data_IF_578075052831
#
_entry.id   IF_578075052831
#
_cell.length_a   1.000
_cell.length_b   1.000
_cell.length_c   1.000
_cell.angle_alpha   90.00
_cell.angle_beta   90.00
_cell.angle_gamma   90.00
#
_symmetry.space_group_name_H-M   'P 1'
#
loop_
_entity.id
_entity.type
_entity.pdbx_description
1 polymer ?
#
# COMPACT_ATOMS: atom_id res chain seq x y z
N UNK A 1 -5.11 -0.93 2.52
CA UNK A 1 -4.27 -0.91 1.27
C UNK A 1 -2.95 -1.05 1.01
N UNK A 2 -2.11 -1.90 -0.53
CA UNK A 2 -0.93 -1.72 -0.04
C UNK A 2 -0.58 -0.54 -1.80
N UNK A 3 0.39 0.40 -1.44
CA UNK A 3 0.50 0.63 -3.23
C UNK A 3 2.69 0.74 -2.79
N UNK A 4 2.71 -0.12 -4.44
CA UNK A 4 3.70 0.12 -4.70
C UNK A 4 4.23 1.03 -5.57
N UNK A 5 5.44 2.06 -5.26
CA UNK A 5 6.15 2.96 -5.43
C UNK A 5 7.87 2.99 -5.41
N UNK A 6 8.13 2.66 -7.24
CA UNK A 6 9.75 2.33 -7.41
C UNK A 6 9.88 3.49 -7.52
N UNK A 7 10.98 3.99 -6.61
CA UNK A 7 11.12 5.16 -6.57
C UNK A 7 13.00 5.03 -7.23
N UNK A 8 13.45 3.81 -7.06
CA UNK A 8 14.77 3.49 -7.63
C UNK A 8 14.90 3.05 -9.05
N UNK A 9 13.79 3.11 -10.07
CA UNK A 9 13.49 2.55 -11.35
C UNK A 9 14.42 2.74 -12.08
N UNK A 10 15.23 3.47 -12.15
CA UNK A 10 16.40 3.88 -13.30
C UNK A 10 17.53 3.24 -12.45
N UNK A 11 18.04 2.60 -11.31
CA UNK A 11 19.08 2.41 -10.43
C UNK A 11 19.04 0.92 -10.86
N UNK A 12 17.79 -0.07 -10.36
CA UNK A 12 17.58 -1.06 -10.37
C UNK A 12 16.46 -1.52 -11.05
N UNK A 13 16.68 -2.16 -12.68
CA UNK A 13 15.31 -2.98 -13.19
C UNK A 13 14.48 -3.83 -12.33
N UNK A 14 15.15 -4.64 -11.74
CA UNK A 14 14.64 -5.76 -10.81
C UNK A 14 13.65 -5.32 -9.53
N UNK A 15 14.12 -4.51 -9.20
CA UNK A 15 13.27 -3.46 -8.17
C UNK A 15 11.39 -3.25 -9.08
N UNK A 16 12.02 -3.09 -10.19
CA UNK A 16 10.55 -2.49 -11.47
C UNK A 16 9.94 -3.62 -11.32
N UNK A 17 10.77 -4.99 -11.97
CA UNK A 17 10.46 -6.41 -12.14
C UNK A 17 9.58 -6.86 -10.99
N UNK A 18 9.71 -6.44 -9.80
CA UNK A 18 9.85 -7.37 -8.68
C UNK A 18 8.25 -6.58 -8.37
N UNK A 19 7.92 -5.01 -8.52
CA UNK A 19 6.79 -4.04 -8.29
C UNK A 19 5.93 -4.79 -9.09
N UNK A 20 6.25 -4.63 -10.54
CA UNK A 20 5.34 -5.42 -11.97
C UNK A 20 4.71 -6.52 -11.51
N UNK A 21 5.47 -7.94 -10.86
CA UNK A 21 4.79 -8.91 -10.78
C UNK A 21 4.24 -9.15 -9.35
N UNK A 22 4.14 -8.26 -8.54
CA UNK A 22 3.37 -8.03 -6.90
C UNK A 22 2.29 -7.14 -7.69
N UNK A 23 1.89 -6.72 -8.11
CA UNK A 23 0.57 -6.20 -8.50
C UNK A 23 0.07 -7.13 -10.25
N UNK A 24 0.29 -7.80 -10.67
CA UNK A 24 -0.01 -8.96 -11.51
C UNK A 24 -0.45 -10.32 -10.31
N UNK A 25 0.16 -10.80 -9.08
CA UNK A 25 -0.21 -11.40 -7.95
C UNK A 25 -1.57 -11.06 -7.71
N UNK A 26 -1.31 -9.63 -7.08
CA UNK A 26 -2.84 -9.16 -6.06
C UNK A 26 -3.68 -9.05 -7.34
N UNK A 27 -3.88 -8.95 -8.04
CA UNK A 27 -4.71 -8.75 -9.67
C UNK A 27 -5.47 -10.42 -9.88
N UNK A 28 -4.40 -10.71 -10.46
CA UNK A 28 -4.82 -12.42 -10.17
C UNK A 28 -5.27 -13.48 -9.36
N UNK A 29 -4.20 -13.21 -8.41
CA UNK A 29 -4.55 -14.56 -7.35
C UNK A 29 -5.03 -13.54 -5.83
N UNK A 30 -5.35 -12.39 -5.79
CA UNK A 30 -5.51 -11.72 -4.55
C UNK A 30 -4.38 -11.72 -3.36
N UNK A 31 -5.22 -11.04 -2.12
CA UNK A 31 -4.44 -10.91 -1.27
C UNK A 31 -3.58 -11.53 -0.77
N UNK A 32 -3.91 -12.94 -0.28
CA UNK A 32 -3.22 -14.13 0.29
C UNK A 32 -2.29 -14.24 -0.06
N UNK A 33 -2.10 -14.51 -1.34
CA UNK A 33 -1.19 -14.65 -2.68
C UNK A 33 -0.13 -13.55 -2.63
N UNK A 34 -0.38 -12.09 -2.93
CA UNK A 34 0.40 -11.43 -2.91
C UNK A 34 1.16 -10.93 -1.63
N UNK A 35 0.67 -11.30 -0.31
CA UNK A 35 1.00 -11.15 0.91
C UNK A 35 2.50 -12.23 0.79
N UNK A 36 2.19 -13.98 0.32
CA UNK A 36 3.43 -14.49 0.62
C UNK A 36 4.12 -13.86 -0.40
N UNK A 37 3.99 -13.80 -1.62
CA UNK A 37 4.97 -12.89 -2.25
C UNK A 37 5.66 -12.24 -1.99
N UNK A 38 5.41 -10.64 -1.26
CA UNK A 38 5.40 -9.67 -0.83
C UNK A 38 6.89 -10.37 0.35
N UNK A 39 6.43 -11.47 1.25
CA UNK A 39 7.19 -11.51 2.08
C UNK A 39 8.38 -12.56 1.89
N UNK A 40 8.01 -13.27 0.71
CA UNK A 40 8.74 -14.06 -0.33
C UNK A 40 10.29 -13.19 -0.52
N UNK A 41 10.37 -11.74 -1.03
CA UNK A 41 11.07 -11.01 -1.37
C UNK A 41 11.64 -10.79 -0.52
N UNK A 42 11.19 -10.01 0.37
CA UNK A 42 12.29 -9.64 1.77
C UNK A 42 12.83 -10.69 2.50
N UNK A 43 12.21 -12.25 2.17
CA UNK A 43 13.18 -12.89 2.69
C UNK A 43 14.27 -13.38 2.25
N UNK A 44 14.49 -12.67 0.98
CA UNK A 44 15.93 -12.88 0.45
C UNK A 44 16.83 -12.09 0.96
N UNK A 45 16.60 -11.25 1.53
CA UNK A 45 17.86 -10.29 2.14
C UNK A 45 18.47 -9.65 1.25
N UNK A 46 17.64 -9.83 -0.23
CA UNK A 46 18.65 -9.13 -2.19
C UNK A 46 17.56 -7.89 -1.74
N UNK A 47 18.34 -6.49 -1.08
CA UNK A 47 17.52 -5.59 -1.41
C UNK A 47 18.59 -4.16 -2.65
N UNK A 48 17.62 -3.40 -3.18
CA UNK A 48 18.03 -2.88 -4.52
C UNK A 48 18.90 -3.63 -5.29
N UNK A 49 20.31 -3.41 -5.80
CA UNK A 49 20.99 -4.12 -6.80
C UNK A 49 21.32 -5.52 -6.48
N UNK A 50 20.87 -5.99 -5.20
CA UNK A 50 21.22 -7.62 -5.24
C UNK A 50 19.73 -8.64 -5.57
N UNK A 51 18.82 -7.74 -5.56
CA UNK A 51 17.94 -8.78 -5.72
C UNK A 51 17.73 -9.19 -7.43
N UNK A 52 17.70 -10.56 -7.45
CA UNK A 52 17.69 -11.27 -8.92
C UNK A 52 16.60 -11.64 -9.72
N UNK A 53 16.75 -11.75 -10.86
CA UNK A 53 15.16 -12.32 -11.27
C UNK A 53 14.87 -13.39 -11.08
N UNK A 54 15.85 -14.05 -10.74
CA UNK A 54 15.74 -15.66 -9.92
C UNK A 54 14.81 -15.44 -8.52
N UNK A 55 15.30 -14.56 -8.05
CA UNK A 55 14.36 -14.07 -6.56
C UNK A 55 13.06 -14.20 -7.00
N UNK A 56 12.69 -13.01 -7.87
CA UNK A 56 11.46 -13.24 -8.11
C UNK A 56 10.46 -14.09 -8.73
N UNK A 57 10.89 -14.51 -10.06
CA UNK A 57 10.34 -16.25 -9.59
C UNK A 57 10.40 -16.74 -8.84
N UNK A 58 11.34 -17.50 -8.47
CA UNK A 58 11.01 -18.55 -6.83
C UNK A 58 9.76 -18.04 -5.89
N UNK A 59 10.23 -16.51 -5.33
CA UNK A 59 8.85 -15.85 -4.78
C UNK A 59 7.59 -15.85 -5.09
N UNK A 60 7.70 -15.85 -6.48
CA UNK A 60 6.11 -15.64 -7.40
C UNK A 60 6.08 -17.17 -7.66
N UNK A 61 6.58 -18.05 -7.75
CA UNK A 61 6.08 -19.65 -7.65
C UNK A 61 5.68 -20.00 -6.49
N UNK A 62 6.15 -19.89 -5.44
CA UNK A 62 5.51 -20.47 -4.12
C UNK A 62 4.73 -19.06 -3.59
N UNK A 63 4.41 -18.57 -4.17
CA UNK A 63 3.51 -17.50 -3.52
C UNK A 63 2.35 -18.11 -4.66
N UNK A 64 2.15 -18.41 -5.67
CA UNK A 64 1.40 -18.67 -6.31
C UNK A 64 0.61 -20.13 -6.55
N UNK A 65 1.37 -20.76 -5.48
CA UNK A 65 1.18 -22.41 -5.40
C UNK A 65 0.10 -22.92 -4.83
N UNK A 66 -1.19 -23.20 -5.44
CA UNK A 66 -2.29 -23.78 -4.70
C UNK A 66 -4.15 -22.39 -4.69
N UNK A 67 -3.00 -21.35 -5.70
CA UNK A 67 -4.48 -20.33 -5.28
C UNK A 67 -4.76 -20.57 -7.05
N UNK A 68 -6.22 -19.89 -7.13
CA UNK A 68 -6.80 -20.07 -8.21
C UNK A 68 -6.21 -18.36 -8.95
N UNK A 69 -5.66 -18.44 -10.51
CA UNK A 69 -5.94 -17.46 -11.04
C UNK A 69 -6.49 -17.22 -11.63
N UNK A 70 -6.87 -15.53 -11.74
CA UNK A 70 -7.77 -14.93 -12.76
C UNK A 70 -7.35 -14.85 -13.30
N UNK A 71 -7.72 -14.84 -14.91
CA UNK A 71 -7.34 -14.25 -16.34
C UNK A 71 -7.40 -12.79 -16.10
N UNK A 72 -6.77 -11.97 -17.04
CA UNK A 72 -6.98 -10.26 -17.82
C UNK A 72 -5.66 -9.44 -17.40
N UNK A 73 -5.50 -8.52 -18.39
CA UNK A 73 -4.17 -7.94 -18.77
C UNK A 73 -4.26 -7.15 -17.31
N UNK A 74 -2.68 -7.07 -17.03
CA UNK A 74 -2.84 -6.27 -15.53
C UNK A 74 -1.54 -4.95 -16.13
N UNK A 75 -2.48 -3.77 -16.60
CA UNK A 75 -1.62 -2.45 -16.90
C UNK A 75 -0.92 -2.61 -15.93
N UNK A 76 0.13 -2.82 -15.56
CA UNK A 76 1.05 -2.31 -13.95
C UNK A 76 1.70 -1.07 -14.17
N UNK A 77 2.07 -0.63 -15.43
CA UNK A 77 2.96 0.40 -15.92
C UNK A 77 2.01 1.59 -15.12
N UNK A 78 0.51 2.23 -15.45
CA UNK A 78 -0.11 3.16 -15.50
C UNK A 78 -0.61 2.70 -13.94
N UNK A 79 -0.99 1.43 -13.23
CA UNK A 79 -1.01 1.38 -11.69
C UNK A 79 0.32 2.33 -11.32
N UNK A 80 1.33 1.79 -11.06
CA UNK A 80 2.33 2.58 -10.91
C UNK A 80 3.14 4.19 -10.85
N UNK A 81 2.60 4.52 -12.54
CA UNK A 81 2.70 5.48 -13.14
C UNK A 81 1.40 6.15 -11.56
N UNK A 82 0.20 6.13 -11.70
CA UNK A 82 -0.73 6.87 -10.46
C UNK A 82 0.42 6.90 -9.01
N UNK A 83 0.61 5.44 -8.59
CA UNK A 83 1.37 5.79 -7.32
C UNK A 83 2.38 6.62 -7.13
N UNK A 84 3.24 6.77 -8.30
CA UNK A 84 4.10 7.93 -8.56
C UNK A 84 3.38 9.24 -8.71
N UNK A 85 2.48 9.90 -9.05
CA UNK A 85 1.93 10.83 -8.87
C UNK A 85 1.29 11.03 -7.73
N UNK A 86 0.58 10.24 -7.58
CA UNK A 86 0.18 10.55 -5.93
C UNK A 86 1.53 10.58 -4.43
N UNK A 87 2.75 9.75 -4.79
CA UNK A 87 3.35 10.11 -3.75
C UNK A 87 4.13 11.31 -4.14
N UNK A 88 4.07 11.79 -5.70
CA UNK A 88 4.70 13.66 -5.95
C UNK A 88 3.71 14.75 -5.12
N UNK A 89 2.45 13.96 -4.96
CA UNK A 89 1.20 15.01 -4.69
C UNK A 89 1.35 15.21 -3.45
N UNK A 90 1.88 14.29 -2.57
CA UNK A 90 1.71 14.20 -1.20
C UNK A 90 3.26 14.44 -0.43
N UNK A 91 4.08 15.19 -1.69
CA UNK A 91 5.14 15.08 -1.37
C UNK A 91 6.31 14.06 -0.32
N UNK A 92 5.70 12.99 -0.47
CA UNK A 92 6.62 12.06 -0.20
C UNK A 92 7.94 11.96 -0.40
N UNK A 93 9.39 11.95 0.79
CA UNK A 93 10.34 11.87 0.41
C UNK A 93 11.08 10.42 0.22
N UNK A 94 10.52 9.37 0.66
CA UNK A 94 11.30 7.78 0.66
C UNK A 94 10.32 7.50 0.84
N UNK A 95 10.60 5.85 0.75
CA UNK A 95 10.00 4.66 1.21
C UNK A 95 10.46 3.85 2.30
N UNK A 96 10.05 3.03 3.74
CA UNK A 96 8.50 3.05 3.09
C UNK A 96 7.70 3.81 3.47
N UNK A 97 6.33 4.49 3.12
CA UNK A 97 5.96 5.47 4.09
C UNK A 97 4.13 5.19 4.36
N UNK A 98 3.87 5.00 5.26
CA UNK A 98 2.35 4.31 5.85
C UNK A 98 1.04 6.03 6.06
N UNK A 99 0.12 5.54 5.05
CA UNK A 99 -1.09 6.28 5.62
C UNK A 99 -1.96 6.01 5.98
N UNK A 100 -2.92 6.56 7.10
CA UNK A 100 -3.70 5.96 7.68
C UNK A 100 -4.54 6.66 7.47
N UNK A 101 -5.96 6.07 7.52
CA UNK A 101 -7.22 7.19 7.37
C UNK A 101 -8.64 6.30 7.23
N UNK A 102 -9.43 7.04 7.69
CA UNK A 102 -10.86 5.88 7.19
C UNK A 102 -11.70 5.88 5.92
N UNK A 103 -12.35 4.57 5.72
CA UNK A 103 -12.16 4.42 4.40
C UNK A 103 -13.54 5.13 4.11
N UNK A 104 -14.36 5.71 5.04
CA UNK A 104 -15.36 6.74 4.45
C UNK A 104 -14.87 8.21 5.17
N UNK A 105 -15.07 8.99 4.67
CA UNK A 105 -15.12 10.71 5.02
C UNK A 105 -13.48 11.15 5.62
N UNK A 106 -12.72 10.51 4.75
CA UNK A 106 -11.35 11.03 4.92
C UNK A 106 -11.53 12.70 4.60
N UNK A 107 -10.74 12.98 5.78
CA UNK A 107 -10.44 14.29 5.98
C UNK A 107 -9.36 14.61 6.38
N UNK A 108 -8.22 15.85 6.23
CA UNK A 108 -7.15 16.79 6.94
C UNK A 108 -7.18 16.06 8.26
N UNK A 109 -8.13 16.27 8.84
CA UNK A 109 -7.84 15.95 10.17
C UNK A 109 -8.22 14.52 11.29
N UNK A 110 -8.21 13.96 10.05
CA UNK A 110 -8.30 12.46 10.33
C UNK A 110 -7.39 11.55 9.42
N UNK A 111 -6.57 11.95 8.99
CA UNK A 111 -5.42 11.43 8.20
C UNK A 111 -4.23 11.25 8.48
N UNK A 112 -3.27 10.44 8.58
CA UNK A 112 -2.09 10.39 8.86
C UNK A 112 -1.03 9.96 8.34
N UNK A 113 -0.38 10.89 7.77
CA UNK A 113 0.95 10.08 6.98
C UNK A 113 2.37 10.16 8.38
N UNK A 114 2.80 8.98 7.94
CA UNK A 114 3.85 8.27 8.99
C UNK A 114 4.82 7.94 7.86
N UNK A 115 6.17 9.02 7.91
CA UNK A 115 7.03 8.36 7.07
C UNK A 115 8.25 7.53 7.67
N UNK A 116 8.73 6.96 7.05
CA UNK A 116 10.03 5.71 7.59
C UNK A 116 9.16 3.95 7.78
N UNK A 117 10.32 3.52 8.91
CA UNK A 117 9.80 2.02 9.74
C UNK A 117 9.35 3.08 10.99
N UNK A 118 8.24 3.01 11.05
CA UNK A 118 7.59 3.45 12.64
C UNK A 118 7.30 2.17 13.61
N UNK A 119 7.82 2.42 14.54
CA UNK A 119 7.85 1.95 15.67
C UNK A 119 6.05 1.45 16.42
N UNK A 120 5.92 0.39 16.93
CA UNK A 120 4.46 -0.02 17.34
C UNK A 120 3.55 1.19 17.66
N UNK A 121 4.43 1.90 18.93
CA UNK A 121 3.42 2.74 19.58
C UNK A 121 3.25 4.36 18.39
N UNK A 122 3.90 4.19 17.70
CA UNK A 122 3.33 5.26 16.35
C UNK A 122 2.38 5.30 15.51
N UNK A 123 2.32 3.64 15.21
CA UNK A 123 1.35 3.04 14.32
C UNK A 123 0.00 3.08 15.08
N UNK A 124 -0.26 2.45 17.03
CA UNK A 124 -1.06 2.83 17.66
C UNK A 124 -1.66 3.95 17.94
N UNK A 125 -0.53 5.19 18.19
CA UNK A 125 -1.07 6.06 18.30
C UNK A 125 -1.82 7.05 17.03
N UNK A 126 -1.66 6.51 16.08
CA UNK A 126 -1.71 6.74 14.90
C UNK A 126 -3.46 6.06 14.36
N UNK A 127 -3.85 5.25 14.86
CA UNK A 127 -4.92 4.18 14.69
C UNK A 127 -5.91 5.01 15.56
N UNK A 128 -5.34 5.25 17.18
CA UNK A 128 -6.37 5.99 18.27
C UNK A 128 -7.26 7.28 17.59
N UNK A 129 -6.28 8.11 16.94
CA UNK A 129 -6.15 9.68 16.34
C UNK A 129 -7.38 9.31 15.64
N UNK A 130 -7.40 8.23 14.46
CA UNK A 130 -8.32 8.21 13.49
C UNK A 130 -9.49 7.78 13.88
N UNK A 131 -9.87 6.98 14.65
CA UNK A 131 -11.09 6.53 15.36
C UNK A 131 -11.72 7.56 16.14
N UNK A 132 -10.53 8.30 17.10
CA UNK A 132 -11.25 9.82 17.95
C UNK A 132 -12.08 11.10 16.96
N UNK A 133 -11.27 10.58 15.52
CA UNK A 133 -11.71 11.97 14.43
C UNK A 133 -13.10 11.31 14.18
N UNK A 134 -13.10 9.89 13.49
CA UNK A 134 -14.23 9.48 13.28
C UNK A 134 -15.36 9.56 14.15
N UNK A 135 -15.39 9.45 15.40
CA UNK A 135 -16.59 9.58 16.82
C UNK A 135 -16.85 11.32 16.73
N UNK A 136 -15.90 12.03 16.17
CA UNK A 136 -16.47 13.20 16.47
C UNK A 136 -17.40 14.07 15.26
N UNK A 137 -16.90 13.37 14.27
CA UNK A 137 -17.62 14.07 12.67
C UNK A 137 -19.02 13.06 12.79
N UNK A 138 -19.29 11.79 13.05
CA UNK A 138 -20.40 11.27 13.58
C UNK A 138 -21.15 12.10 14.40
N UNK A 139 -20.53 12.83 15.47
CA UNK A 139 -21.24 13.65 16.52
C UNK A 139 -21.79 15.12 15.81
N UNK A 140 -21.33 15.47 14.77
CA UNK A 140 -21.17 17.16 14.36
C UNK A 140 -22.15 16.49 13.06
N UNK A 141 -22.43 15.24 12.51
CA UNK A 141 -23.70 15.08 11.63
C UNK A 141 -24.55 14.73 12.39
N UNK A 142 -24.69 13.66 13.06
CA UNK A 142 -26.34 14.56 13.91
C UNK A 142 -26.63 15.22 14.91
N UNK A 143 -25.70 16.32 14.98
CA UNK A 143 -26.22 17.70 15.74
C UNK A 143 -26.35 18.51 14.44
N UNK A 144 -26.48 18.97 13.33
CA UNK A 144 -26.55 19.32 12.49
C UNK A 144 -27.57 18.70 11.65
N UNK A 145 -28.11 17.68 12.00
CA UNK A 145 -29.50 16.84 11.25
C UNK A 145 -30.67 16.95 12.60
N UNK A 146 -30.19 17.35 13.71
CA UNK A 146 -31.16 17.81 14.55
C UNK A 146 -31.44 18.97 14.14
N UNK A 147 -30.91 20.34 13.86
CA UNK A 147 -31.15 21.69 14.02
C UNK A 147 -31.58 22.09 12.40
N UNK A 148 -32.17 21.47 12.08
CA UNK A 148 -32.68 21.45 10.04
C UNK A 148 -34.40 20.63 10.54
N UNK A 149 -34.70 20.32 11.64
CA UNK A 149 -36.39 19.61 11.85
C UNK A 149 -36.66 20.75 12.78
N UNK A 150 -36.20 21.80 13.11
CA UNK A 150 -36.84 23.03 13.87
C UNK A 150 -37.56 24.04 12.80
#
# INVERSE_FOLDING_TARGET
MFKYWPTFVQQWENSLKAAQKGLEIWKSARADAWLAYHNGIFATSHYEGALTSEDISSAAAAALKGHKIRGGNVNTKSILDASNRLAHTLALQGSPVMIMMPVKEATEKNVTVIPGGAGQETLENAAVLILAGMERNDRATTREGNNNLS
#
